data_IF_213810874080
#
_entry.id   IF_213810874080
#
_cell.length_a   1.000
_cell.length_b   1.000
_cell.length_c   1.000
_cell.angle_alpha   90.00
_cell.angle_beta   90.00
_cell.angle_gamma   90.00
#
_symmetry.space_group_name_H-M   'P 1'
#
loop_
_entity.id
_entity.type
_entity.pdbx_description
1 polymer ?
#
# COMPACT_ATOMS: atom_id res chain seq x y z
N UNK A 1 4.90 -15.05 -69.14
CA UNK A 1 4.22 -15.29 -68.49
C UNK A 1 4.50 -16.23 -68.14
N UNK A 2 5.07 -16.52 -66.02
CA UNK A 2 5.39 -17.40 -64.93
C UNK A 2 4.26 -17.16 -64.35
N UNK A 3 3.98 -19.04 -63.85
CA UNK A 3 2.56 -18.79 -63.42
C UNK A 3 3.11 -18.35 -61.97
N UNK A 4 2.10 -17.55 -60.91
CA UNK A 4 1.75 -16.87 -60.01
C UNK A 4 1.62 -18.20 -58.67
N UNK A 5 2.51 -17.83 -57.48
CA UNK A 5 2.69 -19.31 -56.05
C UNK A 5 1.59 -19.45 -55.35
N UNK A 6 1.00 -20.86 -55.75
CA UNK A 6 0.16 -21.54 -54.89
C UNK A 6 0.33 -22.21 -53.67
N UNK A 7 2.29 -21.91 -53.87
CA UNK A 7 2.60 -22.78 -52.06
C UNK A 7 2.94 -22.46 -51.12
N UNK A 8 2.51 -21.04 -51.18
CA UNK A 8 2.61 -19.99 -50.19
C UNK A 8 1.23 -19.65 -49.37
N UNK A 9 0.49 -20.17 -49.59
CA UNK A 9 -0.77 -20.12 -48.96
C UNK A 9 -1.01 -21.65 -48.09
N UNK A 10 -1.29 -22.62 -48.60
CA UNK A 10 -0.93 -23.97 -47.64
C UNK A 10 0.03 -23.67 -46.52
N UNK A 11 1.37 -23.20 -46.46
CA UNK A 11 1.95 -23.06 -45.15
C UNK A 11 1.44 -22.24 -44.16
N UNK A 12 0.73 -20.98 -44.52
CA UNK A 12 -0.11 -20.32 -43.47
C UNK A 12 -1.13 -20.87 -42.95
N UNK A 13 -1.92 -21.78 -43.71
CA UNK A 13 -3.01 -22.51 -42.65
C UNK A 13 -2.29 -23.60 -41.87
N UNK A 14 -1.29 -24.48 -42.15
CA UNK A 14 -0.40 -25.29 -41.43
C UNK A 14 -0.11 -24.64 -40.30
N UNK A 15 0.39 -23.30 -40.23
CA UNK A 15 0.81 -22.52 -38.73
C UNK A 15 -0.23 -22.34 -38.06
N UNK A 16 -1.62 -22.06 -39.00
CA UNK A 16 -2.71 -20.99 -37.95
C UNK A 16 -3.31 -22.40 -37.37
N UNK A 17 -3.17 -23.42 -38.14
CA UNK A 17 -4.03 -24.93 -37.60
C UNK A 17 -2.75 -25.37 -35.94
N UNK A 18 -1.20 -25.47 -36.33
CA UNK A 18 -0.97 -25.63 -35.15
C UNK A 18 -0.80 -24.57 -33.98
N UNK A 19 -1.06 -23.05 -33.77
CA UNK A 19 -1.38 -22.35 -32.64
C UNK A 19 -2.54 -22.78 -32.23
N UNK A 20 -3.36 -23.17 -33.06
CA UNK A 20 -5.37 -23.21 -32.18
C UNK A 20 -5.58 -24.74 -31.68
N UNK A 21 -4.73 -25.35 -31.97
CA UNK A 21 -4.25 -26.95 -31.13
C UNK A 21 -2.84 -27.06 -29.90
N UNK A 22 -2.85 -25.69 -29.27
CA UNK A 22 -2.17 -26.07 -28.12
C UNK A 22 -3.13 -25.56 -27.08
N UNK A 23 -3.86 -26.76 -27.05
CA UNK A 23 -4.61 -27.13 -25.99
C UNK A 23 -3.84 -27.28 -24.79
N UNK A 24 -3.87 -26.23 -23.97
CA UNK A 24 -2.90 -26.77 -22.46
C UNK A 24 -3.30 -28.06 -22.10
N UNK A 25 -2.57 -29.22 -22.22
CA UNK A 25 -2.89 -30.31 -21.65
C UNK A 25 -2.38 -29.95 -20.11
N UNK A 26 -3.34 -29.37 -19.41
CA UNK A 26 -2.74 -29.22 -17.82
C UNK A 26 -3.65 -30.30 -17.50
N UNK A 27 -2.35 -31.33 -16.42
CA UNK A 27 -2.44 -32.50 -15.76
C UNK A 27 -3.53 -31.80 -14.69
N UNK A 28 -5.12 -32.19 -14.23
CA UNK A 28 -5.69 -31.54 -13.20
C UNK A 28 -5.49 -32.39 -12.21
N UNK A 29 -5.48 -32.36 -10.87
CA UNK A 29 -5.43 -33.24 -9.93
C UNK A 29 -6.51 -33.47 -8.88
N UNK A 30 -7.39 -34.45 -9.23
CA UNK A 30 -8.52 -34.10 -8.45
C UNK A 30 -8.85 -35.39 -7.46
N UNK A 31 -9.31 -34.67 -6.69
CA UNK A 31 -9.90 -35.86 -5.22
C UNK A 31 -11.11 -36.17 -5.46
N UNK A 32 -11.73 -37.71 -5.32
CA UNK A 32 -13.33 -38.58 -5.52
C UNK A 32 -12.78 -39.29 -3.93
N UNK A 33 -13.76 -39.24 -3.32
CA UNK A 33 -14.20 -39.97 -2.31
C UNK A 33 -14.32 -41.49 -2.82
N UNK A 34 -13.48 -42.36 -1.91
CA UNK A 34 -13.63 -43.91 -2.32
C UNK A 34 -12.66 -43.90 -3.22
N UNK A 35 -12.45 -43.12 -4.34
CA UNK A 35 -11.26 -43.64 -5.36
C UNK A 35 -9.60 -43.04 -5.31
N UNK A 36 -9.90 -41.97 -4.72
CA UNK A 36 -8.12 -41.07 -4.30
C UNK A 36 -8.26 -39.97 -4.97
N UNK A 37 -6.92 -39.57 -5.04
CA UNK A 37 -6.26 -38.80 -5.88
C UNK A 37 -6.22 -38.63 -7.65
N UNK A 38 -6.70 -38.45 -8.44
CA UNK A 38 -6.25 -38.83 -9.75
C UNK A 38 -5.50 -37.58 -10.36
N UNK A 39 -5.22 -38.43 -11.47
CA UNK A 39 -4.55 -37.11 -12.58
C UNK A 39 -5.45 -37.31 -13.98
N UNK A 40 -6.31 -36.11 -14.20
CA UNK A 40 -7.07 -36.06 -15.41
C UNK A 40 -5.95 -35.19 -16.39
N UNK A 41 -5.77 -35.55 -17.29
CA UNK A 41 -5.13 -35.10 -18.82
C UNK A 41 -3.96 -35.14 -18.25
N UNK A 42 -2.92 -34.45 -19.53
CA UNK A 42 -1.40 -35.02 -19.68
C UNK A 42 -1.09 -36.24 -20.75
N UNK A 43 0.27 -35.75 -21.21
CA UNK A 43 0.45 -36.85 -22.40
C UNK A 43 1.37 -37.68 -21.47
N UNK A 44 1.31 -38.02 -20.41
CA UNK A 44 2.71 -39.04 -19.70
C UNK A 44 1.63 -39.65 -18.29
N UNK A 45 0.29 -39.15 -18.22
CA UNK A 45 -0.71 -40.00 -17.18
C UNK A 45 -0.24 -41.71 -17.14
N UNK A 46 0.34 -42.09 -18.26
CA UNK A 46 0.98 -43.27 -18.14
C UNK A 46 2.12 -43.67 -17.91
N UNK A 47 2.82 -42.87 -17.94
CA UNK A 47 4.21 -42.83 -17.22
C UNK A 47 4.45 -42.45 -16.28
N UNK A 48 3.83 -43.13 -15.02
CA UNK A 48 4.21 -42.51 -14.12
C UNK A 48 5.19 -43.39 -12.87
N UNK A 49 7.01 -42.45 -12.86
CA UNK A 49 7.65 -42.91 -12.29
C UNK A 49 7.69 -43.61 -10.78
N UNK A 50 8.46 -44.07 -9.75
CA UNK A 50 7.87 -44.78 -8.49
C UNK A 50 7.80 -43.84 -7.62
N UNK A 51 8.35 -42.42 -7.96
CA UNK A 51 8.22 -41.69 -7.51
C UNK A 51 7.00 -40.78 -7.49
N UNK A 52 6.60 -40.58 -8.24
CA UNK A 52 5.24 -40.13 -8.79
C UNK A 52 3.99 -41.08 -8.27
N UNK A 53 4.09 -42.26 -7.83
CA UNK A 53 3.22 -43.25 -7.37
C UNK A 53 3.58 -43.16 -6.08
N UNK A 54 4.85 -42.70 -5.16
CA UNK A 54 4.77 -42.54 -4.16
C UNK A 54 4.41 -41.33 -3.77
N UNK A 55 4.25 -40.79 -4.07
CA UNK A 55 4.00 -39.35 -3.75
C UNK A 55 2.53 -39.33 -3.99
N UNK A 56 1.93 -40.05 -4.57
CA UNK A 56 0.37 -39.95 -4.83
C UNK A 56 -0.11 -40.94 -3.85
N UNK A 57 0.36 -42.33 -3.16
CA UNK A 57 0.40 -42.74 -2.03
C UNK A 57 0.19 -41.88 -0.97
N UNK A 58 1.33 -41.38 -0.72
CA UNK A 58 1.33 -40.25 0.92
C UNK A 58 0.26 -39.60 0.48
N UNK A 59 -0.02 -38.94 -0.41
CA UNK A 59 -1.64 -37.99 -1.04
C UNK A 59 -2.65 -38.26 -0.25
N UNK A 60 -3.00 -39.69 -0.61
CA UNK A 60 -4.27 -40.48 -0.25
C UNK A 60 -4.17 -40.88 1.02
N UNK A 61 -2.88 -41.08 1.77
CA UNK A 61 -2.72 -41.74 3.04
C UNK A 61 -3.28 -40.48 3.65
N UNK A 62 -2.56 -38.88 3.34
CA UNK A 62 -2.48 -38.06 4.56
C UNK A 62 -4.44 -37.40 3.98
N UNK A 63 -5.46 -37.70 2.88
CA UNK A 63 -6.45 -37.22 2.61
C UNK A 63 -7.21 -38.00 3.60
N UNK A 64 -7.08 -39.38 3.56
CA UNK A 64 -7.92 -40.20 4.43
C UNK A 64 -7.63 -40.01 5.77
N UNK A 65 -6.69 -39.82 6.24
CA UNK A 65 -6.55 -39.46 7.72
C UNK A 65 -6.84 -37.88 7.96
N UNK A 66 -6.91 -37.27 7.01
CA UNK A 66 -7.26 -35.56 7.24
C UNK A 66 -8.84 -35.71 6.88
N UNK A 67 -9.58 -36.35 6.36
CA UNK A 67 -11.09 -37.28 6.57
C UNK A 67 -11.47 -37.63 7.35
N UNK A 68 -10.56 -38.71 8.21
CA UNK A 68 -10.55 -39.62 9.85
C UNK A 68 -10.36 -38.68 10.77
N UNK A 69 -10.09 -37.17 10.30
CA UNK A 69 -9.71 -35.88 11.96
C UNK A 69 -8.48 -36.08 12.31
N UNK A 70 -7.78 -37.29 12.26
CA UNK A 70 -6.46 -37.54 12.46
C UNK A 70 -5.24 -36.99 11.76
N UNK A 71 -5.10 -34.92 12.08
CA UNK A 71 -4.68 -33.98 11.78
C UNK A 71 -3.48 -34.59 11.97
N UNK A 72 -2.43 -35.07 12.55
CA UNK A 72 -1.20 -35.53 12.97
C UNK A 72 -0.59 -36.14 12.21
N UNK A 73 -1.48 -37.23 12.02
CA UNK A 73 -1.29 -38.07 10.81
C UNK A 73 -0.86 -37.63 9.40
N UNK A 74 -2.06 -36.42 9.10
CA UNK A 74 -2.41 -36.22 7.97
C UNK A 74 -1.47 -35.02 7.70
N UNK A 75 -1.03 -34.18 8.54
CA UNK A 75 0.31 -33.48 8.55
C UNK A 75 1.55 -33.89 7.85
N UNK A 76 1.77 -35.32 9.24
CA UNK A 76 2.84 -35.78 8.58
C UNK A 76 3.25 -36.27 7.29
N UNK A 77 2.00 -36.76 6.81
CA UNK A 77 1.83 -37.40 5.11
C UNK A 77 2.31 -36.31 4.28
N UNK A 78 1.59 -34.98 4.26
CA UNK A 78 1.74 -33.87 3.57
C UNK A 78 2.58 -33.34 3.78
N UNK A 79 3.19 -33.41 4.45
CA UNK A 79 5.11 -32.59 4.58
C UNK A 79 6.09 -33.63 4.42
N UNK A 80 5.70 -34.87 4.60
CA UNK A 80 6.61 -35.62 3.74
C UNK A 80 6.64 -36.06 2.02
N UNK A 81 5.21 -35.39 1.40
CA UNK A 81 5.17 -35.09 0.19
C UNK A 81 5.78 -33.96 -0.24
N UNK A 82 5.68 -33.00 0.59
CA UNK A 82 6.60 -31.59 0.00
C UNK A 82 7.46 -31.52 0.38
N UNK A 83 8.23 -32.38 1.36
CA UNK A 83 9.62 -32.70 1.32
C UNK A 83 10.56 -33.30 0.34
N UNK A 84 9.93 -34.70 0.02
CA UNK A 84 10.45 -35.79 -0.42
C UNK A 84 10.49 -35.32 -2.23
N UNK A 85 9.22 -34.78 -2.10
CA UNK A 85 8.80 -34.77 -3.70
C UNK A 85 7.95 -33.61 -4.24
N UNK A 86 8.78 -32.64 -3.51
CA UNK A 86 8.91 -31.38 -3.81
C UNK A 86 8.58 -30.70 -5.48
N UNK A 87 9.18 -31.36 -6.08
CA UNK A 87 9.15 -30.71 -7.45
C UNK A 87 7.70 -31.96 -8.15
N UNK A 88 6.71 -32.36 -7.64
CA UNK A 88 6.05 -33.03 -8.19
C UNK A 88 4.59 -32.16 -7.95
N UNK A 89 3.75 -32.67 -9.25
CA UNK A 89 2.57 -32.03 -9.31
C UNK A 89 1.45 -32.20 -7.67
N UNK A 90 1.60 -32.67 -7.15
CA UNK A 90 1.14 -32.58 -5.64
C UNK A 90 1.49 -31.87 -4.76
N UNK A 91 2.55 -31.64 -4.95
CA UNK A 91 3.13 -30.56 -3.74
C UNK A 91 2.18 -29.35 -3.32
N UNK A 92 1.69 -28.67 -4.33
CA UNK A 92 1.11 -27.22 -4.25
C UNK A 92 0.00 -27.74 -3.46
N UNK A 93 -0.89 -28.89 -4.21
CA UNK A 93 -2.19 -29.06 -2.79
C UNK A 93 -2.00 -29.85 -2.05
N UNK A 94 -0.46 -30.67 -1.61
CA UNK A 94 0.22 -30.87 -0.55
C UNK A 94 0.19 -29.37 0.98
N UNK A 95 0.77 -28.51 -0.13
CA UNK A 95 1.11 -27.65 0.64
C UNK A 95 -0.17 -26.75 1.74
N UNK A 96 -1.17 -26.60 0.62
CA UNK A 96 -2.72 -25.74 0.59
C UNK A 96 -3.34 -26.55 1.80
N UNK A 97 -3.93 -27.94 1.56
CA UNK A 97 -3.92 -28.66 2.79
C UNK A 97 -3.36 -28.97 3.86
N UNK A 98 -2.15 -28.72 3.68
CA UNK A 98 -1.16 -28.39 5.35
C UNK A 98 -1.61 -27.13 5.84
N UNK A 99 -1.48 -26.16 4.92
CA UNK A 99 -2.12 -24.64 5.63
C UNK A 99 -3.40 -24.81 5.78
N UNK A 100 -4.83 -25.34 5.58
CA UNK A 100 -6.16 -25.28 6.15
C UNK A 100 -5.77 -26.09 7.00
N UNK A 101 -5.16 -27.59 7.33
CA UNK A 101 -5.20 -27.68 8.80
C UNK A 101 -4.00 -26.94 9.46
N UNK A 102 -3.46 -26.22 9.26
CA UNK A 102 -3.00 -25.50 10.84
C UNK A 102 -3.87 -24.45 11.07
N UNK A 103 -4.28 -24.09 9.90
CA UNK A 103 -5.55 -22.80 10.52
C UNK A 103 -6.63 -23.25 11.34
N UNK A 104 -7.21 -24.31 11.16
CA UNK A 104 -8.12 -25.04 11.65
C UNK A 104 -8.09 -25.31 13.92
N UNK A 105 -6.60 -25.37 13.76
CA UNK A 105 -5.47 -25.38 15.05
C UNK A 105 -5.13 -24.31 14.97
N UNK A 106 -5.75 -22.61 14.77
CA UNK A 106 -5.59 -21.59 14.92
C UNK A 106 -3.83 -21.34 14.92
N UNK A 107 -2.71 -22.10 14.10
CA UNK A 107 -1.87 -22.24 14.08
C UNK A 107 -1.19 -21.51 12.49
N UNK A 108 -1.65 -19.97 12.84
CA UNK A 108 -1.58 -18.75 11.87
C UNK A 108 -0.25 -18.40 10.97
N UNK A 109 0.93 -18.11 11.69
CA UNK A 109 2.17 -18.92 11.09
C UNK A 109 2.67 -19.94 10.27
N UNK A 110 2.03 -20.97 10.92
CA UNK A 110 2.90 -21.76 10.10
C UNK A 110 1.74 -22.63 8.67
N UNK A 111 0.35 -21.59 8.90
CA UNK A 111 -0.43 -21.47 7.98
C UNK A 111 0.23 -20.70 6.77
N UNK A 112 0.02 -19.47 7.33
CA UNK A 112 0.73 -18.55 5.91
C UNK A 112 2.03 -18.75 5.77
N UNK A 113 2.79 -19.56 6.39
CA UNK A 113 4.19 -20.33 5.90
C UNK A 113 4.39 -21.30 5.03
N UNK A 114 2.80 -22.15 4.80
CA UNK A 114 2.93 -23.24 4.18
C UNK A 114 1.68 -22.53 2.60
N UNK A 115 1.36 -21.52 2.66
CA UNK A 115 0.32 -20.97 1.82
C UNK A 115 1.89 -19.95 0.97
N UNK A 116 2.58 -19.44 1.53
CA UNK A 116 3.74 -18.53 1.08
C UNK A 116 4.66 -19.30 0.62
N UNK A 117 5.12 -20.98 1.03
CA UNK A 117 5.70 -21.91 -0.03
C UNK A 117 5.13 -22.12 -1.30
N UNK A 118 3.72 -21.84 -1.52
CA UNK A 118 2.89 -22.54 -2.69
C UNK A 118 3.54 -20.98 -3.45
N UNK A 119 3.02 -20.06 -3.40
CA UNK A 119 3.39 -18.68 -3.88
C UNK A 119 4.75 -18.33 -4.44
N UNK A 120 5.83 -19.12 -3.89
CA UNK A 120 6.86 -19.01 -3.96
C UNK A 120 7.85 -19.90 -4.99
N UNK A 121 7.51 -21.24 -5.19
CA UNK A 121 7.73 -22.52 -5.55
C UNK A 121 6.81 -22.93 -6.47
N UNK A 122 5.59 -22.39 -6.48
CA UNK A 122 4.55 -22.89 -7.85
C UNK A 122 3.75 -21.62 -7.89
N UNK A 123 4.28 -20.19 -8.93
CA UNK A 123 3.65 -19.18 -8.91
C UNK A 123 2.84 -19.37 -10.11
N UNK A 124 3.22 -20.79 -10.75
CA UNK A 124 1.92 -20.76 -11.92
C UNK A 124 0.66 -21.57 -11.38
N UNK A 125 0.28 -21.51 -10.54
CA UNK A 125 -0.99 -22.39 -9.60
C UNK A 125 -1.87 -21.75 -10.32
N UNK A 126 -2.67 -22.67 -10.10
CA UNK A 126 -4.12 -22.08 -10.42
C UNK A 126 -5.21 -21.30 -9.38
N UNK A 127 -4.56 -21.78 -8.10
CA UNK A 127 -5.18 -21.42 -6.69
C UNK A 127 -4.45 -20.36 -6.25
N UNK A 128 -3.47 -19.57 -7.50
CA UNK A 128 -3.17 -18.22 -6.88
C UNK A 128 -4.00 -17.33 -6.08
N UNK A 129 -5.04 -16.96 -6.84
CA UNK A 129 -5.88 -15.93 -5.97
C UNK A 129 -6.48 -16.36 -5.14
N UNK A 130 -6.58 -17.13 -4.56
CA UNK A 130 -7.53 -18.73 -3.44
C UNK A 130 -6.13 -18.62 -2.21
N UNK A 131 -4.88 -18.77 -2.82
CA UNK A 131 -3.93 -18.97 -1.52
C UNK A 131 -3.37 -17.29 -1.10
N UNK A 132 -3.65 -15.88 -2.10
CA UNK A 132 -3.72 -14.72 -1.73
C UNK A 132 -4.44 -14.39 -0.58
N UNK A 133 -5.73 -14.88 -1.01
CA UNK A 133 -6.60 -14.08 -0.23
C UNK A 133 -7.35 -15.07 1.04
N UNK A 134 -6.80 -16.14 0.93
CA UNK A 134 -6.05 -16.91 2.52
C UNK A 134 -4.76 -16.09 3.06
N UNK A 135 -3.80 -15.52 2.87
CA UNK A 135 -2.43 -15.02 3.31
C UNK A 135 -3.28 -13.92 3.70
N UNK A 136 -3.93 -12.89 2.79
CA UNK A 136 -4.91 -12.17 4.07
C UNK A 136 -5.96 -12.13 4.65
N UNK A 137 -6.40 -13.08 4.33
CA UNK A 137 -7.34 -13.43 5.55
C UNK A 137 -6.92 -13.71 7.00
N UNK A 138 -5.56 -14.45 7.02
CA UNK A 138 -4.61 -14.32 7.94
C UNK A 138 -4.01 -13.34 8.89
N UNK A 139 -3.91 -12.75 7.66
CA UNK A 139 -3.38 -11.49 8.03
C UNK A 139 -4.07 -10.43 8.89
N UNK A 140 -5.73 -10.26 8.31
CA UNK A 140 -6.75 -10.08 8.77
C UNK A 140 -6.89 -10.35 10.73
N UNK A 141 -7.08 -11.32 10.68
CA UNK A 141 -7.18 -12.10 12.04
C UNK A 141 -6.48 -11.94 13.18
N UNK A 142 -4.70 -11.94 12.33
CA UNK A 142 -3.66 -11.17 13.78
C UNK A 142 -4.09 -9.78 14.13
N UNK A 143 -4.18 -9.04 12.86
CA UNK A 143 -4.59 -7.41 13.15
C UNK A 143 -5.61 -7.52 14.56
N UNK A 144 -6.81 -7.81 13.92
CA UNK A 144 -7.99 -7.84 15.05
C UNK A 144 -8.02 -8.76 16.12
N UNK A 145 -6.65 -9.37 16.56
CA UNK A 145 -6.45 -9.90 17.87
C UNK A 145 -6.57 -11.23 18.16
N UNK A 146 -6.37 -12.04 16.63
CA UNK A 146 -6.09 -13.58 16.84
C UNK A 146 -5.51 -13.75 17.35
N UNK A 147 -5.44 -15.32 18.48
CA UNK A 147 -3.90 -15.36 18.96
C UNK A 147 -3.36 -16.37 17.99
N UNK A 148 -2.02 -16.92 17.46
CA UNK A 148 -1.64 -18.18 16.86
C UNK A 148 -1.15 -19.25 17.70
N UNK A 149 -1.88 -20.23 18.35
CA UNK A 149 -1.49 -21.42 18.58
C UNK A 149 -0.23 -22.16 18.58
N UNK A 150 0.54 -22.61 19.62
CA UNK A 150 1.70 -23.24 19.46
C UNK A 150 1.33 -24.93 19.62
N UNK A 151 1.50 -25.65 18.74
CA UNK A 151 0.94 -27.02 18.57
C UNK A 151 -0.44 -27.04 18.37
N UNK A 152 -0.98 -26.27 18.24
CA UNK A 152 -2.72 -26.19 18.32
C UNK A 152 -3.48 -26.10 19.26
N UNK A 153 -2.72 -26.26 20.77
CA UNK A 153 -3.04 -26.19 22.08
C UNK A 153 -2.53 -24.65 23.09
N UNK A 154 -1.51 -24.32 22.65
CA UNK A 154 -1.28 -23.33 23.65
C UNK A 154 -1.31 -21.81 23.27
N UNK A 155 -2.22 -20.91 23.13
CA UNK A 155 -2.07 -19.73 23.11
C UNK A 155 -0.91 -19.19 23.15
N UNK A 156 -0.39 -17.81 22.26
CA UNK A 156 0.52 -17.46 21.91
C UNK A 156 -0.11 -15.72 22.82
N UNK A 157 0.96 -14.64 22.46
CA UNK A 157 1.00 -13.29 23.01
C UNK A 157 -0.38 -12.61 21.73
N UNK A 158 -0.91 -12.14 21.80
CA UNK A 158 -1.55 -11.67 20.44
C UNK A 158 -0.37 -10.68 20.02
N UNK A 159 -0.46 -10.54 18.44
CA UNK A 159 0.88 -9.84 17.52
C UNK A 159 0.24 -9.48 16.53
N UNK A 160 0.20 -7.63 16.83
CA UNK A 160 -0.72 -7.25 15.75
C UNK A 160 0.66 -6.61 14.51
N UNK A 161 1.75 -6.51 15.09
CA UNK A 161 2.80 -6.18 14.25
C UNK A 161 3.27 -7.40 13.18
N UNK A 162 3.10 -8.69 14.10
CA UNK A 162 2.66 -10.31 12.28
C UNK A 162 1.91 -9.60 11.59
N UNK A 163 1.09 -9.12 11.51
CA UNK A 163 -0.08 -9.11 10.51
C UNK A 163 0.43 -7.58 9.71
N UNK A 164 1.26 -6.73 10.09
CA UNK A 164 1.88 -5.96 9.02
C UNK A 164 2.64 -6.62 8.21
N UNK A 165 3.30 -7.15 8.79
CA UNK A 165 4.86 -8.44 7.88
C UNK A 165 3.87 -8.77 6.76
N UNK A 166 2.78 -9.56 7.40
CA UNK A 166 1.83 -10.47 6.59
C UNK A 166 1.07 -9.65 4.83
N UNK A 167 0.50 -8.75 5.77
CA UNK A 167 0.26 -7.85 4.72
C UNK A 167 1.18 -6.89 3.95
N UNK A 168 2.40 -7.00 4.14
CA UNK A 168 3.77 -6.74 3.29
C UNK A 168 3.91 -7.57 2.72
N UNK A 169 3.98 -8.98 2.51
CA UNK A 169 4.27 -10.06 1.45
C UNK A 169 2.52 -10.08 1.13
N UNK A 170 1.68 -10.04 1.10
CA UNK A 170 0.73 -9.73 0.10
C UNK A 170 0.95 -8.72 -1.11
N UNK A 171 1.16 -7.66 -0.41
CA UNK A 171 1.86 -6.33 -1.52
C UNK A 171 2.52 -6.82 -2.07
N UNK A 172 4.24 -7.50 -1.61
CA UNK A 172 5.03 -7.84 -2.78
C UNK A 172 5.17 -9.23 -3.78
N UNK A 173 3.96 -10.34 -2.99
CA UNK A 173 3.75 -11.21 -3.75
C UNK A 173 2.63 -10.81 -5.09
N UNK A 174 1.74 -9.81 -4.99
CA UNK A 174 0.89 -9.46 -5.91
C UNK A 174 0.71 -7.69 -6.05
N UNK A 175 1.51 -7.25 -6.33
CA UNK A 175 1.53 -5.75 -6.15
C UNK A 175 0.41 -5.42 -7.04
N UNK A 176 -0.42 -6.07 -7.92
CA UNK A 176 -1.56 -6.01 -8.79
C UNK A 176 -2.79 -6.43 -8.45
N UNK A 177 -2.48 -7.00 -7.53
CA UNK A 177 -4.50 -7.63 -6.83
C UNK A 177 -5.12 -6.43 -6.64
N UNK A 178 -6.00 -6.90 -6.19
CA UNK A 178 -7.35 -5.93 -5.54
C UNK A 178 -7.08 -6.15 -4.18
N UNK A 179 -5.83 -7.50 -3.59
CA UNK A 179 -5.60 -7.19 -2.18
C UNK A 179 -4.48 -6.24 -2.12
N UNK A 180 -3.65 -5.64 -2.96
CA UNK A 180 -2.59 -4.89 -2.16
C UNK A 180 -2.95 -3.80 -1.77
N UNK A 181 -3.64 -2.79 -1.93
CA UNK A 181 -4.30 -1.96 -1.47
C UNK A 181 -5.25 -1.46 -0.08
N UNK A 182 -5.93 -2.88 -0.15
CA UNK A 182 -6.33 -3.40 1.07
C UNK A 182 -5.48 -3.47 1.79
N UNK A 183 -4.05 -4.37 1.95
CA UNK A 183 -3.93 -5.15 2.59
C UNK A 183 -2.53 -3.22 2.88
N UNK A 184 -2.27 -2.38 2.01
CA UNK A 184 -1.45 -1.03 2.22
C UNK A 184 -2.40 -0.34 3.42
N UNK A 185 -3.62 -0.63 3.37
CA UNK A 185 -4.45 0.42 3.91
C UNK A 185 -4.59 -0.59 5.65
N UNK A 186 -4.91 -1.26 5.94
CA UNK A 186 -4.45 -2.41 6.78
C UNK A 186 -3.18 -2.00 7.75
N UNK A 187 -1.90 -2.51 6.70
CA UNK A 187 -0.81 -2.00 7.25
C UNK A 187 -0.62 -0.64 7.67
N UNK A 188 -1.30 0.41 7.09
CA UNK A 188 -1.77 1.93 8.00
C UNK A 188 -2.44 1.88 8.94
N UNK A 189 -3.03 1.16 9.31
CA UNK A 189 -4.55 1.35 10.33
C UNK A 189 -4.04 0.50 11.62
N UNK A 190 -2.81 -0.46 11.08
CA UNK A 190 -2.10 -1.23 12.26
C UNK A 190 -1.26 -0.66 12.60
N UNK A 191 -0.65 0.28 11.91
CA UNK A 191 0.55 0.84 12.47
C UNK A 191 0.75 2.19 13.45
N UNK A 192 -0.84 2.96 12.96
CA UNK A 192 -1.74 4.02 13.75
C UNK A 192 -2.04 3.30 15.20
N UNK A 193 -2.87 2.03 15.14
CA UNK A 193 -3.00 1.74 16.62
C UNK A 193 -1.74 1.11 17.23
N UNK A 194 -0.45 1.16 16.94
CA UNK A 194 0.47 0.84 17.68
C UNK A 194 1.38 2.19 17.86
N UNK A 195 0.74 3.24 17.29
CA UNK A 195 1.51 4.82 17.66
C UNK A 195 2.36 4.48 16.64
N UNK A 196 2.65 4.12 15.84
CA UNK A 196 3.65 4.29 14.80
C UNK A 196 3.97 4.80 13.55
N UNK A 197 3.41 6.13 14.01
CA UNK A 197 2.99 7.34 12.72
C UNK A 197 3.92 6.95 11.50
N UNK A 198 4.86 7.42 11.52
CA UNK A 198 5.77 7.46 10.71
C UNK A 198 5.56 6.39 9.35
N UNK A 199 5.33 5.16 9.92
CA UNK A 199 5.25 3.86 8.89
C UNK A 199 3.51 3.92 8.10
N UNK A 200 2.65 4.80 9.25
CA UNK A 200 1.62 4.51 8.60
C UNK A 200 1.26 5.66 7.36
N UNK A 201 2.04 6.78 7.53
CA UNK A 201 2.14 7.27 6.63
C UNK A 201 2.68 7.20 5.26
N UNK A 202 3.82 6.14 5.81
CA UNK A 202 4.65 5.29 4.50
C UNK A 202 3.77 4.46 3.90
N UNK A 203 2.61 3.35 4.33
CA UNK A 203 1.95 3.06 3.99
C UNK A 203 1.00 3.36 3.17
N UNK A 204 0.28 4.90 3.51
CA UNK A 204 -0.60 5.30 2.90
C UNK A 204 -0.03 6.17 1.95
N UNK A 205 1.41 6.67 1.87
CA UNK A 205 1.83 6.79 0.36
C UNK A 205 1.68 6.52 -0.85
N UNK A 206 2.72 5.04 0.28
CA UNK A 206 2.32 3.71 -1.21
C UNK A 206 1.08 3.51 -1.72
N UNK A 207 -0.08 3.85 -0.99
CA UNK A 207 -1.11 3.57 -1.46
C UNK A 207 -1.93 4.43 -2.18
N UNK A 208 -1.88 5.81 -2.05
CA UNK A 208 -1.92 6.49 -3.58
C UNK A 208 -1.42 7.26 -4.05
N UNK A 209 0.00 6.61 -4.50
CA UNK A 209 0.89 6.43 -5.42
C UNK A 209 0.88 5.52 -6.84
N UNK A 210 0.74 4.48 -5.93
CA UNK A 210 0.69 3.17 -6.73
C UNK A 210 -0.60 3.04 -7.20
N UNK A 211 -1.55 3.09 -6.38
CA UNK A 211 -2.96 2.23 -6.42
C UNK A 211 -4.24 3.88 -6.28
N UNK A 212 -3.93 4.69 -7.30
CA UNK A 212 -4.72 6.20 -7.29
C UNK A 212 -6.18 5.42 -7.80
N UNK A 213 -6.53 4.61 -8.64
CA UNK A 213 -7.31 4.09 -9.51
C UNK A 213 -8.22 3.07 -8.26
N UNK A 214 -7.74 2.46 -6.70
CA UNK A 214 -7.99 1.88 -6.36
C UNK A 214 -9.47 2.68 -5.40
N UNK A 215 -10.58 1.76 -5.11
CA UNK A 215 -11.89 2.69 -4.47
C UNK A 215 -11.33 2.79 -2.86
N UNK A 216 -10.32 2.51 -2.40
CA UNK A 216 -9.91 3.10 -1.13
C UNK A 216 -9.01 4.27 -1.80
N UNK A 217 -9.02 4.58 -2.54
CA UNK A 217 -7.97 5.94 -2.79
C UNK A 217 -8.57 7.14 -1.85
N UNK A 218 -9.67 7.32 -2.08
CA UNK A 218 -10.29 8.38 -1.22
C UNK A 218 -10.14 8.15 0.42
N UNK A 219 -10.53 7.22 0.95
CA UNK A 219 -10.06 6.74 2.33
C UNK A 219 -8.69 7.02 2.50
N UNK A 220 -7.67 6.40 1.83
CA UNK A 220 -6.13 6.80 1.98
C UNK A 220 -5.58 7.92 1.91
N UNK A 221 -5.84 8.94 1.23
CA UNK A 221 -6.13 10.77 1.07
C UNK A 221 -6.51 11.20 2.36
N UNK A 222 -7.81 10.88 3.02
CA UNK A 222 -8.18 11.58 3.79
C UNK A 222 -7.51 10.88 5.35
N UNK A 223 -7.28 9.83 5.23
CA UNK A 223 -6.66 9.34 6.55
C UNK A 223 -5.29 9.49 6.24
N UNK A 224 -4.36 9.70 5.48
CA UNK A 224 -3.02 10.57 5.18
C UNK A 224 -3.39 12.37 6.00
N UNK A 225 -4.10 12.80 5.28
CA UNK A 225 -4.28 14.16 5.62
C UNK A 225 -4.35 14.07 7.45
N UNK A 226 -5.41 13.38 7.96
CA UNK A 226 -5.36 13.25 9.28
C UNK A 226 -4.03 12.92 10.08
N UNK A 227 -3.67 11.47 9.40
CA UNK A 227 -2.55 11.18 10.25
C UNK A 227 -1.35 12.00 10.07
N UNK A 228 -1.50 13.12 9.41
CA UNK A 228 -0.32 14.87 9.57
C UNK A 228 -0.84 15.53 10.40
N UNK A 229 -2.36 15.67 10.47
CA UNK A 229 -2.95 16.45 11.45
C UNK A 229 -3.03 15.83 12.80
N UNK A 230 -2.69 14.91 12.97
CA UNK A 230 -2.71 14.31 14.36
C UNK A 230 -1.03 14.87 15.07
N UNK A 231 0.30 14.64 14.40
CA UNK A 231 1.29 15.46 14.47
C UNK A 231 2.02 16.56 14.86
N UNK A 232 0.69 17.73 14.46
CA UNK A 232 0.18 19.09 14.72
C UNK A 232 0.41 19.64 16.64
N UNK A 233 1.65 20.07 16.92
CA UNK A 233 1.67 20.28 18.32
C UNK A 233 0.74 22.18 18.71
N UNK A 234 0.60 22.57 17.24
CA UNK A 234 0.09 23.94 17.42
C UNK A 234 0.71 24.69 16.64
N UNK A 235 0.21 26.40 16.75
CA UNK A 235 1.04 27.44 16.05
C UNK A 235 2.56 27.66 15.89
N UNK A 236 3.11 27.19 17.57
CA UNK A 236 4.17 27.97 17.98
C UNK A 236 5.43 26.65 17.47
N UNK A 237 4.71 25.81 16.99
CA UNK A 237 5.73 24.19 17.14
C UNK A 237 5.90 23.99 15.43
N UNK A 238 6.75 23.47 14.92
CA UNK A 238 7.26 23.42 13.51
C UNK A 238 5.54 22.70 12.69
N UNK A 239 5.86 23.64 12.07
CA UNK A 239 4.30 23.61 10.54
C UNK A 239 4.91 22.80 9.56
N UNK A 240 5.80 22.01 9.29
CA UNK A 240 6.17 20.79 8.32
C UNK A 240 4.29 19.80 8.13
N UNK A 241 4.30 19.16 9.48
CA UNK A 241 2.65 18.15 9.36
C UNK A 241 1.96 19.31 9.13
N UNK A 242 1.78 20.44 9.64
CA UNK A 242 0.51 21.37 9.00
C UNK A 242 0.38 21.19 8.08
N UNK A 243 1.24 21.89 7.14
CA UNK A 243 1.49 22.38 5.87
C UNK A 243 1.15 20.97 5.02
N UNK A 244 1.85 19.81 5.48
CA UNK A 244 1.81 17.97 4.56
C UNK A 244 0.09 18.05 4.74
N UNK A 245 -0.63 18.27 5.97
CA UNK A 245 -2.03 18.01 6.30
C UNK A 245 -2.82 19.13 5.02
N UNK A 246 -2.37 20.67 5.19
CA UNK A 246 -3.22 21.29 4.55
C UNK A 246 -3.33 20.52 2.82
N UNK A 247 -2.34 20.22 2.13
CA UNK A 247 -1.69 19.99 1.11
C UNK A 247 -2.57 18.73 0.87
N UNK A 248 -2.78 17.70 1.52
CA UNK A 248 -3.75 16.50 1.50
C UNK A 248 -5.24 17.26 1.51
N UNK A 249 -5.64 17.58 2.43
CA UNK A 249 -7.12 17.90 2.71
C UNK A 249 -7.38 18.25 1.54
N UNK A 250 -6.66 19.78 0.68
CA UNK A 250 -6.96 20.44 -0.72
C UNK A 250 -7.07 19.32 -1.84
N UNK A 251 -5.59 18.32 -1.63
CA UNK A 251 -5.71 17.44 -2.57
C UNK A 251 -6.76 16.48 -2.78
N UNK A 252 -7.22 15.81 -1.50
CA UNK A 252 -8.38 15.40 -1.32
C UNK A 252 -10.16 16.03 -2.12
N UNK A 253 -10.08 17.37 -1.64
CA UNK A 253 -11.28 17.81 -1.98
C UNK A 253 -11.26 18.35 -3.22
N UNK A 254 -10.14 18.41 -4.13
CA UNK A 254 -9.64 18.64 -5.48
C UNK A 254 -10.21 16.80 -6.62
N UNK A 255 -9.51 16.11 -5.91
CA UNK A 255 -9.57 14.87 -6.44
C UNK A 255 -11.23 14.33 -6.46
N UNK A 256 -12.16 14.47 -5.01
CA UNK A 256 -13.26 13.39 -4.59
C UNK A 256 -13.97 14.64 -4.73
N UNK A 257 -14.51 15.46 -5.17
CA UNK A 257 -15.53 16.51 -4.84
C UNK A 257 -16.70 15.58 -4.32
N UNK A 258 -16.80 14.53 -5.03
CA UNK A 258 -18.17 13.98 -4.64
C UNK A 258 -18.47 12.86 -3.37
N UNK A 259 -17.06 12.81 -2.59
CA UNK A 259 -17.04 11.67 -1.60
C UNK A 259 -17.85 12.17 -0.20
N UNK A 260 -17.93 11.38 -0.03
CA UNK A 260 -18.47 11.79 1.82
C UNK A 260 -17.93 12.07 3.11
N UNK A 261 -16.61 11.68 2.63
CA UNK A 261 -16.01 12.94 3.56
C UNK A 261 -15.21 14.26 3.43
N UNK A 262 -15.91 14.57 2.22
CA UNK A 262 -15.82 16.01 2.14
C UNK A 262 -15.99 16.94 3.27
N UNK A 263 -17.11 17.13 4.03
CA UNK A 263 -17.42 18.15 5.28
C UNK A 263 -16.24 17.77 6.17
N UNK A 264 -15.59 16.48 6.27
CA UNK A 264 -14.87 16.44 7.59
C UNK A 264 -13.03 16.84 6.74
N UNK A 265 -13.03 16.32 5.32
CA UNK A 265 -11.83 17.15 5.06
C UNK A 265 -11.74 18.77 4.90
N UNK A 266 -12.72 19.52 4.79
CA UNK A 266 -12.91 21.14 4.74
C UNK A 266 -12.98 21.57 6.41
N UNK A 267 -13.55 20.95 7.35
CA UNK A 267 -13.18 20.73 8.52
C UNK A 267 -11.74 21.04 9.51
N UNK A 268 -10.90 19.75 8.83
CA UNK A 268 -9.44 19.70 8.76
C UNK A 268 -8.39 20.77 8.70
N UNK A 269 -9.01 20.87 6.97
CA UNK A 269 -8.08 21.72 6.25
C UNK A 269 -8.66 23.47 7.08
N UNK A 270 -9.54 23.74 7.48
CA UNK A 270 -9.64 24.84 7.87
C UNK A 270 -9.69 25.10 9.05
N UNK A 271 -9.07 24.15 10.38
CA UNK A 271 -8.56 23.46 11.53
C UNK A 271 -6.73 23.98 10.99
N UNK A 272 -6.47 23.54 10.19
CA UNK A 272 -5.07 23.17 10.07
C UNK A 272 -4.35 25.00 9.58
N UNK A 273 -5.42 25.49 8.62
CA UNK A 273 -5.01 26.38 7.80
C UNK A 273 -5.09 27.69 8.95
N UNK A 274 -5.97 27.67 10.41
CA UNK A 274 -5.87 28.11 11.08
C UNK A 274 -4.41 27.99 11.83
N UNK A 275 -4.37 26.80 12.64
CA UNK A 275 -2.74 26.98 12.87
C UNK A 275 -1.69 27.66 12.42
N UNK A 276 -1.96 27.46 10.87
CA UNK A 276 -0.66 27.84 10.35
C UNK A 276 -0.64 29.68 10.07
N UNK A 277 -1.50 29.68 9.93
CA UNK A 277 -2.07 31.00 10.14
C UNK A 277 -1.58 32.31 11.14
N UNK A 278 -2.14 31.32 12.33
CA UNK A 278 -1.76 31.41 13.50
C UNK A 278 -0.38 31.48 13.96
N UNK A 279 0.83 30.49 13.16
CA UNK A 279 1.77 30.42 13.80
C UNK A 279 2.52 31.61 13.02
N UNK A 280 2.22 32.05 11.62
CA UNK A 280 2.26 33.61 11.17
C UNK A 280 2.03 34.79 11.66
N UNK A 281 0.83 35.17 12.48
CA UNK A 281 0.57 35.56 13.30
C UNK A 281 2.07 36.05 14.89
N UNK A 282 2.04 34.96 14.90
CA UNK A 282 2.97 34.61 16.31
C UNK A 282 4.52 35.24 16.15
N UNK A 283 5.01 34.66 15.08
CA UNK A 283 6.39 35.23 13.94
C UNK A 283 6.08 36.77 13.84
N UNK A 284 5.25 37.30 12.88
CA UNK A 284 4.66 38.79 12.93
C UNK A 284 5.11 39.66 14.28
N UNK A 285 4.19 38.90 15.37
CA UNK A 285 4.17 39.89 16.42
C UNK A 285 5.33 40.16 17.44
N UNK A 286 6.33 38.63 17.16
CA UNK A 286 7.66 38.25 17.70
C UNK A 286 8.73 39.44 16.54
N UNK A 287 8.73 39.63 15.44
CA UNK A 287 9.12 40.37 14.98
C UNK A 287 8.76 41.49 15.04
N UNK A 288 7.68 41.92 14.88
CA UNK A 288 7.24 43.41 15.23
C UNK A 288 8.09 43.75 16.78
N UNK A 289 7.79 43.08 17.73
CA UNK A 289 7.63 43.60 19.00
C UNK A 289 9.33 43.75 19.57
N UNK A 290 10.14 42.14 18.86
CA UNK A 290 11.68 42.20 19.62
C UNK A 290 13.01 42.31 18.59
N UNK A 291 12.27 42.39 17.10
CA UNK A 291 13.51 42.51 16.07
C UNK A 291 13.19 43.62 15.98
N UNK A 292 12.37 45.02 15.98
CA UNK A 292 11.57 46.13 15.39
C UNK A 292 11.51 46.30 14.34
N UNK A 293 11.35 45.30 13.53
CA UNK A 293 11.60 45.25 12.51
C UNK A 293 10.00 45.20 11.53
N UNK A 294 9.43 46.40 11.42
CA UNK A 294 8.24 46.33 10.51
C UNK A 294 8.10 45.83 8.96
N UNK A 295 9.00 45.94 8.28
CA UNK A 295 8.84 45.20 6.93
C UNK A 295 8.76 43.50 7.27
N UNK A 296 9.63 43.24 7.98
CA UNK A 296 9.03 41.79 8.28
C UNK A 296 8.09 41.21 8.71
N UNK A 297 7.85 41.59 9.82
CA UNK A 297 6.21 41.35 10.23
C UNK A 297 5.31 41.68 9.71
N UNK A 298 5.42 42.73 8.61
CA UNK A 298 4.32 42.93 7.38
C UNK A 298 4.12 41.57 6.70
N UNK A 299 5.43 40.89 6.56
CA UNK A 299 5.42 39.79 5.63
C UNK A 299 4.44 38.84 6.10
N UNK A 300 4.62 38.06 7.03
CA UNK A 300 4.07 37.39 8.16
C UNK A 300 3.18 37.53 8.26
N UNK A 301 2.52 38.50 8.61
CA UNK A 301 0.47 39.47 8.46
C UNK A 301 0.14 38.95 7.24
N UNK A 302 1.08 39.31 5.87
CA UNK A 302 0.41 38.87 4.55
C UNK A 302 0.67 37.24 4.25
N UNK A 303 1.58 36.41 4.91
CA UNK A 303 1.51 35.19 4.55
C UNK A 303 0.00 34.25 5.52
N UNK A 304 -0.22 34.77 7.05
CA UNK A 304 -0.85 34.83 7.22
C UNK A 304 -2.72 35.15 6.97
N UNK A 305 -2.88 35.94 6.08
CA UNK A 305 -3.82 36.92 5.19
C UNK A 305 -4.30 35.41 4.00
N UNK A 306 -3.03 35.28 3.37
CA UNK A 306 -2.67 34.71 2.39
C UNK A 306 -3.15 32.85 2.25
N UNK A 307 -2.67 32.65 3.63
CA UNK A 307 -2.95 31.14 3.63
C UNK A 307 -4.50 30.94 4.28
N UNK A 308 -4.91 31.99 4.91
CA UNK A 308 -6.68 31.24 5.48
C UNK A 308 -7.45 33.01 4.91
N UNK A 309 -7.56 33.78 4.30
CA UNK A 309 -8.25 35.00 3.31
C UNK A 309 -9.00 35.38 3.77
N UNK A 310 -10.01 34.54 4.40
CA UNK A 310 -11.42 34.60 4.82
C UNK A 310 -12.03 34.10 6.47
N UNK A 311 -10.64 34.40 7.11
CA UNK A 311 -10.44 33.87 8.77
C UNK A 311 -10.62 34.96 9.74
N UNK A 312 -10.64 34.74 10.87
CA UNK A 312 -11.11 35.69 12.11
C UNK A 312 -9.41 35.61 12.20
N UNK A 313 -8.28 35.19 11.39
CA UNK A 313 -6.97 34.90 11.92
C UNK A 313 -6.58 36.48 10.67
N UNK A 314 -7.11 36.43 9.31
CA UNK A 314 -6.56 37.23 8.37
C UNK A 314 -7.32 38.82 9.13
N UNK A 315 -8.86 38.27 9.21
CA UNK A 315 -9.06 40.27 9.99
C UNK A 315 -7.82 40.55 10.97
N UNK A 316 -7.68 39.85 12.34
CA UNK A 316 -6.65 40.41 12.83
C UNK A 316 -5.39 40.89 12.44
N UNK A 317 -5.14 39.89 11.25
CA UNK A 317 -3.52 40.56 10.57
C UNK A 317 -3.66 41.32 10.03
N UNK A 318 -4.70 42.08 9.15
CA UNK A 318 -5.16 43.15 8.56
C UNK A 318 -4.77 44.54 9.66
N UNK A 319 -5.79 43.97 10.81
CA UNK A 319 -5.65 45.12 11.86
C UNK A 319 -3.70 45.75 12.41
N UNK A 320 -3.32 44.31 11.94
CA UNK A 320 -1.77 44.70 12.01
C UNK A 320 -1.34 45.19 11.29
N UNK A 321 -1.40 44.93 10.40
CA UNK A 321 -1.06 45.97 8.83
C UNK A 321 -1.51 47.17 9.04
N UNK A 322 -2.55 47.48 9.36
CA UNK A 322 -2.55 49.02 9.84
C UNK A 322 -1.77 49.56 10.92
N UNK A 323 -1.62 48.96 12.07
CA UNK A 323 -0.68 49.76 12.94
C UNK A 323 0.99 49.66 12.21
N UNK A 324 1.23 49.00 11.64
CA UNK A 324 2.46 48.84 10.39
C UNK A 324 2.38 49.97 9.88
N UNK A 325 1.46 50.26 8.91
CA UNK A 325 1.22 51.66 8.30
C UNK A 325 1.63 52.91 8.78
N UNK A 326 0.89 53.17 9.95
CA UNK A 326 0.60 54.27 10.61
C UNK A 326 1.72 54.13 11.44
N UNK A 327 2.49 53.53 11.80
CA UNK A 327 3.73 53.68 12.26
C UNK A 327 5.21 53.62 11.04
N UNK A 328 5.27 53.13 10.18
CA UNK A 328 5.93 53.47 9.06
C UNK A 328 5.76 54.85 8.59
N UNK A 329 4.57 55.66 8.81
CA UNK A 329 4.09 56.77 8.13
C UNK A 329 4.92 58.09 9.67
N UNK A 330 4.39 57.27 11.20
CA UNK A 330 5.34 57.98 11.96
C UNK A 330 6.83 58.62 11.66
N UNK A 331 7.16 57.31 11.52
CA UNK A 331 8.66 57.37 11.61
C UNK A 331 9.49 57.92 9.91
N UNK A 332 8.83 58.10 9.24
CA UNK A 332 9.15 59.09 8.03
C UNK A 332 9.46 57.66 6.89
N UNK A 333 9.14 56.60 7.19
CA UNK A 333 9.98 55.29 6.06
C UNK A 333 8.61 55.43 5.14
N UNK A 334 8.90 55.21 4.29
CA UNK A 334 7.76 55.40 3.10
C UNK A 334 7.89 53.85 2.43
N UNK A 335 6.93 53.31 2.01
CA UNK A 335 6.46 51.83 2.04
C UNK A 335 7.12 51.73 0.38
N UNK A 336 8.44 51.78 0.04
CA UNK A 336 9.13 51.49 -1.45
C UNK A 336 8.65 50.12 -2.15
N UNK A 337 7.34 49.60 -2.11
CA UNK A 337 7.17 48.58 -2.25
C UNK A 337 6.89 48.48 -4.06
N UNK A 338 6.78 49.22 -4.23
CA UNK A 338 6.08 49.89 -5.81
C UNK A 338 7.93 49.97 -6.52
N UNK A 339 9.11 50.07 -6.16
CA UNK A 339 10.51 50.31 -6.51
C UNK A 339 11.02 48.50 -6.43
N UNK A 340 10.92 47.96 -5.69
CA UNK A 340 11.50 46.91 -5.36
C UNK A 340 10.54 46.03 -6.11
N UNK A 341 9.40 46.05 -6.58
CA UNK A 341 8.41 44.99 -7.33
C UNK A 341 9.19 45.54 -9.25
N UNK A 342 9.36 46.82 -8.90
CA UNK A 342 9.51 46.98 -10.12
C UNK A 342 11.08 46.27 -11.06
N UNK A 343 12.15 46.73 -9.79
CA UNK A 343 12.99 46.00 -9.61
C UNK A 343 13.67 44.63 -10.00
N UNK A 344 12.27 43.62 -9.12
CA UNK A 344 12.65 42.30 -9.21
C UNK A 344 11.56 41.95 -10.43
N UNK A 345 11.07 42.89 -11.35
CA UNK A 345 10.07 42.42 -13.02
C UNK A 345 11.85 42.81 -13.63
N UNK A 346 12.40 44.05 -13.89
CA UNK A 346 13.66 44.16 -14.59
C UNK A 346 15.06 43.40 -14.15
N UNK A 347 14.94 42.08 -13.23
CA UNK A 347 16.21 41.14 -12.99
C UNK A 347 16.32 40.23 -14.01
N UNK A 348 16.89 40.18 -15.33
CA UNK A 348 17.36 39.28 -16.29
C UNK A 348 17.53 37.61 -15.07
N UNK A 349 16.54 36.69 -14.99
CA UNK A 349 16.46 35.37 -14.50
C UNK A 349 18.26 34.85 -14.89
N UNK A 350 18.45 34.17 -13.51
CA UNK A 350 19.72 33.73 -13.47
C UNK A 350 19.90 32.50 -14.76
N UNK A 351 20.73 32.65 -15.14
CA UNK A 351 20.83 31.58 -17.08
C UNK A 351 21.15 30.02 -15.33
N UNK A 352 20.75 29.16 -16.08
CA UNK A 352 20.82 27.83 -15.43
C UNK A 352 22.09 27.24 -15.39
N UNK A 353 23.00 26.99 -14.27
CA UNK A 353 23.93 26.43 -13.96
C UNK A 353 23.93 24.91 -14.59
N UNK A 354 25.05 24.95 -15.52
CA UNK A 354 25.10 23.33 -16.21
C UNK A 354 25.99 22.65 -15.10
N UNK A 355 24.86 21.57 -14.63
CA UNK A 355 25.68 20.61 -13.54
C UNK A 355 26.61 19.81 -14.46
N UNK A 356 28.10 19.94 -14.18
CA UNK A 356 29.38 19.21 -14.74
C UNK A 356 28.59 17.66 -14.23
N UNK A 357 28.11 17.04 -14.30
CA UNK A 357 28.41 14.98 -14.15
C UNK A 357 30.21 14.87 -13.93
N UNK A 358 30.42 15.07 -12.67
CA UNK A 358 31.32 14.18 -12.54
C UNK A 358 31.28 12.60 -12.04
N UNK A 359 31.38 12.08 -13.44
CA UNK A 359 31.52 10.66 -13.55
C UNK A 359 32.69 9.95 -12.49
N UNK A 360 32.43 9.10 -11.41
CA UNK A 360 33.52 8.30 -11.01
C UNK A 360 32.45 7.16 -10.59
N UNK A 361 33.43 6.23 -10.95
CA UNK A 361 33.10 4.33 -11.16
C UNK A 361 31.77 3.73 -10.22
#
# INVERSE_FOLDING_TARGET
MSPFSMRRFSAYIFLALFTVFAAQIRAELIWTPGDGWKIEGGALSGLVGSDARNALELMNKARAAEEAGKRRTALRAYKKVTKVYGNSIYSPEAYYRTAHLRLQGRQYYKAFEAFQRIMTLYPNTDRFNEVLGEQYRIAEDLMNGARNYYFGIIPAFRSRERAITYFEWVVANAPYSDYAPLALMNVAKTHQRLDNTPYAIDALDRLINNYAQSLLAPDAYLELAKTHASLVDGPLYDQESTREAITYFEDYMILFSEDEGLAEAQQGLDEMRTVFAESKMILGDYTMKYNKNLRGARVFYNEAITSFPNSAVAARAREKLDIIDAREAELGISSDNDADAARRANTPAPKPKRKKFLGIF
#
